data_IF_026253264060
#
_entry.id   IF_026253264060
#
_cell.length_a   1.000
_cell.length_b   1.000
_cell.length_c   1.000
_cell.angle_alpha   90.00
_cell.angle_beta   90.00
_cell.angle_gamma   90.00
#
_symmetry.space_group_name_H-M   'P 1'
#
loop_
_entity.id
_entity.type
_entity.pdbx_description
1 polymer ?
#
# COMPACT_ATOMS: atom_id res chain seq x y z
N UNK A 1 17.18 -18.35 -8.30
CA UNK A 1 16.57 -17.11 -9.03
C UNK A 1 17.93 -16.22 -8.57
N UNK A 2 18.03 -15.63 -7.21
CA UNK A 2 18.99 -14.74 -6.84
C UNK A 2 20.48 -15.79 -6.15
N UNK A 3 20.64 -16.84 -6.02
CA UNK A 3 21.58 -17.96 -5.56
C UNK A 3 22.77 -17.09 -5.63
N UNK A 4 23.33 -15.78 -6.72
CA UNK A 4 24.41 -15.38 -6.90
C UNK A 4 24.74 -13.99 -6.70
N UNK A 5 23.74 -13.07 -6.26
CA UNK A 5 23.60 -11.82 -6.43
C UNK A 5 23.91 -11.49 -4.37
N UNK A 6 24.65 -10.26 -4.80
CA UNK A 6 25.44 -9.96 -3.37
C UNK A 6 24.32 -9.17 -2.14
N UNK A 7 22.89 -9.04 -3.35
CA UNK A 7 21.89 -8.41 -2.29
C UNK A 7 21.11 -9.12 -1.65
N UNK A 8 21.17 -10.74 -1.79
CA UNK A 8 20.07 -11.47 -1.40
C UNK A 8 19.51 -11.13 -0.16
N UNK A 9 20.16 -11.02 1.08
CA UNK A 9 19.55 -9.94 2.42
C UNK A 9 18.79 -9.01 1.95
N UNK A 10 18.90 -8.15 0.94
CA UNK A 10 18.52 -6.75 1.40
C UNK A 10 16.91 -7.42 0.55
N UNK A 11 16.74 -7.83 -0.46
CA UNK A 11 15.97 -8.44 -1.64
C UNK A 11 14.63 -9.08 -0.31
N UNK A 12 15.31 -9.98 0.46
CA UNK A 12 14.53 -11.09 1.54
C UNK A 12 13.95 -10.07 2.14
N UNK A 13 14.77 -9.16 3.10
CA UNK A 13 14.24 -8.46 4.27
C UNK A 13 12.70 -7.20 3.34
N UNK A 14 13.20 -6.99 1.91
CA UNK A 14 12.02 -6.21 1.22
C UNK A 14 10.68 -6.96 0.50
N UNK A 15 11.27 -8.15 0.86
CA UNK A 15 9.98 -9.23 -0.02
C UNK A 15 9.20 -10.11 1.37
N UNK A 16 9.90 -9.73 2.57
CA UNK A 16 9.06 -10.33 4.30
C UNK A 16 8.52 -8.79 4.56
N UNK A 17 8.74 -7.68 4.32
CA UNK A 17 8.29 -5.96 4.40
C UNK A 17 7.18 -6.06 3.93
N UNK A 18 6.96 -6.63 2.42
CA UNK A 18 5.81 -6.77 1.44
C UNK A 18 4.69 -7.31 2.06
N UNK A 19 5.04 -8.79 2.53
CA UNK A 19 4.22 -9.94 2.57
C UNK A 19 3.67 -9.18 4.08
N UNK A 20 4.66 -8.75 5.01
CA UNK A 20 3.83 -8.12 6.09
C UNK A 20 2.48 -7.03 5.63
N UNK A 21 3.30 -5.83 4.98
CA UNK A 21 2.32 -4.65 4.45
C UNK A 21 1.35 -5.50 4.04
N UNK A 22 1.11 -6.17 3.23
CA UNK A 22 0.25 -6.81 2.63
C UNK A 22 -1.36 -7.55 3.56
N UNK A 23 -0.24 -8.27 4.49
CA UNK A 23 -1.22 -8.83 5.70
C UNK A 23 -1.54 -7.74 6.69
N UNK A 24 -0.99 -6.55 7.04
CA UNK A 24 -1.40 -5.82 7.81
C UNK A 24 -2.81 -5.24 6.86
N UNK A 25 -2.36 -4.93 5.49
CA UNK A 25 -3.65 -4.53 4.94
C UNK A 25 -5.24 -4.94 5.01
N UNK A 26 -5.03 -6.44 4.87
CA UNK A 26 -5.96 -7.32 4.88
C UNK A 26 -6.34 -7.79 6.29
N UNK A 27 -5.51 -7.23 7.46
CA UNK A 27 -6.35 -7.76 8.83
C UNK A 27 -7.01 -6.48 9.37
N UNK A 28 -7.03 -5.35 8.91
CA UNK A 28 -7.06 -3.70 9.02
C UNK A 28 -9.25 -4.16 9.29
N UNK A 29 -9.12 -3.68 10.24
CA UNK A 29 -10.61 -3.62 10.57
C UNK A 29 -11.60 -2.33 10.09
N UNK A 30 -10.33 -1.21 9.64
CA UNK A 30 -11.22 0.61 9.64
C UNK A 30 -10.26 0.33 8.28
N UNK A 31 -10.90 1.97 7.99
CA UNK A 31 -10.45 2.73 6.66
C UNK A 31 -9.25 2.99 6.86
N UNK A 32 -8.88 3.09 7.80
CA UNK A 32 -7.14 3.83 7.84
C UNK A 32 -6.04 3.22 8.42
N UNK A 33 -6.51 1.82 8.49
CA UNK A 33 -5.32 1.25 9.00
C UNK A 33 -5.16 0.04 7.43
N UNK A 34 -6.44 0.24 6.44
CA UNK A 34 -5.78 -0.58 4.84
C UNK A 34 -5.10 1.14 4.54
N UNK A 35 -5.47 2.20 4.53
CA UNK A 35 -4.88 3.23 4.12
C UNK A 35 -2.91 3.41 4.50
N UNK A 36 -2.74 2.72 5.88
CA UNK A 36 -1.44 2.70 6.29
C UNK A 36 -1.03 1.11 5.49
N UNK A 37 -1.57 0.49 5.65
CA UNK A 37 -1.45 -1.42 4.69
C UNK A 37 -0.94 -0.70 3.19
N UNK A 38 -1.83 0.11 3.19
CA UNK A 38 -1.68 0.47 1.58
C UNK A 38 -0.23 1.15 0.94
N UNK A 39 0.24 2.23 1.87
CA UNK A 39 1.45 2.89 1.92
C UNK A 39 2.48 2.21 1.79
N UNK A 40 2.40 1.41 3.32
CA UNK A 40 3.73 0.15 2.94
C UNK A 40 3.48 -0.51 1.72
N UNK A 41 2.87 -1.05 1.39
CA UNK A 41 2.60 -2.02 0.50
C UNK A 41 3.48 -1.15 -0.80
N UNK A 42 2.98 -0.19 -1.32
CA UNK A 42 3.50 0.70 -2.27
C UNK A 42 5.14 1.31 -1.95
N UNK A 43 5.29 1.50 -0.55
CA UNK A 43 6.60 1.73 -0.42
C UNK A 43 7.50 0.33 -0.65
N UNK A 44 7.40 -0.74 -0.04
CA UNK A 44 7.52 -2.25 -0.77
C UNK A 44 8.08 -2.12 -2.19
N UNK A 45 6.94 -1.94 -2.79
CA UNK A 45 6.84 -1.99 -4.11
C UNK A 45 8.08 -1.33 -4.88
N UNK A 46 8.52 0.22 -4.47
CA UNK A 46 9.23 1.04 -5.13
C UNK A 46 10.67 0.33 -4.52
N UNK A 47 11.11 -0.45 -3.15
CA UNK A 47 12.05 -0.70 -2.50
C UNK A 47 12.19 -1.91 -3.42
N UNK A 48 11.41 -2.99 -4.04
CA UNK A 48 11.74 -3.88 -4.94
C UNK A 48 12.42 -3.35 -6.27
N UNK A 49 11.36 -2.69 -7.09
CA UNK A 49 11.80 -2.19 -8.15
C UNK A 49 12.72 -1.93 -8.36
N UNK A 50 13.30 -0.56 -7.30
CA UNK A 50 14.78 0.14 -7.35
C UNK A 50 15.84 -1.04 -6.47
N UNK A 51 15.74 -2.54 -6.67
CA UNK A 51 16.53 -3.30 -5.69
C UNK A 51 17.86 -2.72 -6.63
N UNK A 52 17.99 -3.46 -7.99
CA UNK A 52 18.89 -2.93 -9.32
C UNK A 52 19.26 -1.23 -9.41
N UNK A 53 19.28 -0.47 -8.20
CA UNK A 53 19.75 1.12 -8.35
C UNK A 53 20.82 1.64 -9.38
N UNK A 54 21.48 0.23 -9.23
CA UNK A 54 22.93 0.99 -10.23
C UNK A 54 23.09 1.32 -11.80
N UNK A 55 21.36 0.88 -12.18
CA UNK A 55 21.07 1.30 -13.38
C UNK A 55 19.96 1.87 -13.37
N UNK A 56 19.96 3.28 -14.14
CA UNK A 56 19.07 4.54 -13.67
C UNK A 56 18.09 4.34 -14.42
N UNK A 57 17.54 3.63 -15.08
CA UNK A 57 16.63 2.65 -16.16
C UNK A 57 15.16 2.48 -15.34
N UNK A 58 15.99 1.57 -13.95
CA UNK A 58 15.22 0.87 -12.82
C UNK A 58 15.11 1.61 -11.79
N UNK A 59 15.44 2.27 -11.75
CA UNK A 59 15.72 3.94 -10.67
C UNK A 59 14.63 4.45 -10.88
N UNK A 60 14.42 4.90 -12.04
CA UNK A 60 13.28 5.97 -12.80
C UNK A 60 12.04 5.06 -12.97
N UNK A 61 11.90 3.84 -13.42
CA UNK A 61 10.78 2.86 -13.50
C UNK A 61 10.21 3.02 -11.84
N UNK A 62 10.90 2.46 -11.20
CA UNK A 62 10.59 2.23 -9.98
C UNK A 62 9.72 3.65 -9.58
N UNK A 63 10.21 5.22 -9.18
CA UNK A 63 9.83 6.90 -9.55
C UNK A 63 8.65 6.69 -10.17
N UNK A 64 8.69 6.44 -11.58
CA UNK A 64 7.30 6.28 -12.28
C UNK A 64 5.96 5.63 -11.53
N UNK A 65 6.40 3.95 -11.17
CA UNK A 65 5.23 2.78 -10.52
C UNK A 65 4.78 4.13 -8.66
N UNK A 66 6.01 4.55 -8.12
CA UNK A 66 5.39 5.38 -6.62
C UNK A 66 4.92 6.27 -6.98
N UNK A 67 5.20 7.16 -7.88
CA UNK A 67 4.20 8.20 -8.23
C UNK A 67 2.92 8.09 -8.75
N UNK A 68 2.53 7.15 -9.43
CA UNK A 68 1.40 6.29 -10.10
C UNK A 68 0.52 5.83 -8.72
N UNK A 69 1.07 5.52 -7.93
CA UNK A 69 0.71 4.74 -6.82
C UNK A 69 0.21 5.95 -5.85
N UNK A 70 1.14 7.03 -5.83
CA UNK A 70 0.64 7.97 -4.81
C UNK A 70 -0.67 9.10 -5.39
N UNK A 71 -0.63 9.19 -6.55
CA UNK A 71 -2.11 9.73 -7.02
C UNK A 71 -3.08 9.24 -6.62
N UNK A 72 -2.83 7.28 -7.08
CA UNK A 72 -4.22 6.27 -6.12
C UNK A 72 -4.30 6.88 -4.48
N UNK A 73 -3.31 6.75 -4.01
CA UNK A 73 -3.26 7.39 -2.34
C UNK A 73 -4.01 8.65 -2.50
N UNK A 74 -4.12 9.50 -2.88
CA UNK A 74 -5.26 10.70 -2.95
C UNK A 74 -6.29 10.50 -3.16
N UNK A 75 -6.63 9.50 -3.98
CA UNK A 75 -8.05 9.14 -4.34
C UNK A 75 -8.52 8.46 -3.09
N UNK A 76 -7.98 7.49 -2.84
CA UNK A 76 -7.60 7.29 -1.95
C UNK A 76 -8.65 7.63 -0.39
N UNK A 77 -7.85 8.64 -0.06
CA UNK A 77 -8.03 9.46 0.75
C UNK A 77 -9.07 10.36 0.72
N UNK A 78 -9.79 10.76 -0.48
CA UNK A 78 -10.78 11.55 -0.72
C UNK A 78 -11.97 10.72 -0.39
N UNK A 79 -11.90 9.14 -1.20
CA UNK A 79 -12.94 8.52 -0.62
C UNK A 79 -13.11 8.70 0.63
N UNK A 80 -11.76 8.21 1.49
CA UNK A 80 -12.42 7.94 3.12
C UNK A 80 -12.42 9.19 3.58
N UNK A 81 -12.19 10.52 3.11
CA UNK A 81 -12.93 11.58 3.74
C UNK A 81 -14.08 11.77 3.75
N UNK A 82 -14.80 11.74 2.30
CA UNK A 82 -15.87 11.69 1.92
C UNK A 82 -17.04 10.45 2.75
N UNK A 83 -16.55 9.54 3.14
CA UNK A 83 -17.11 8.36 4.07
C UNK A 83 -16.90 8.37 5.24
N UNK A 84 -16.00 9.59 5.58
CA UNK A 84 -16.05 9.66 7.38
C UNK A 84 -17.29 10.87 7.54
N UNK A 85 -17.04 12.00 6.67
CA UNK A 85 -18.37 13.07 6.23
C UNK A 85 -19.82 12.50 6.55
N UNK A 86 -19.84 11.60 5.92
CA UNK A 86 -21.22 10.30 5.91
C UNK A 86 -21.77 9.94 6.57
N UNK A 87 -20.54 9.14 7.38
CA UNK A 87 -20.90 7.53 8.42
C UNK A 87 -20.57 8.09 9.79
N UNK A 88 -19.66 9.17 9.89
CA UNK A 88 -18.64 10.10 10.86
C UNK A 88 -18.28 8.66 11.68
N UNK A 89 -17.45 7.92 11.04
CA UNK A 89 -16.84 6.53 11.46
C UNK A 89 -16.06 6.20 10.25
N UNK A 90 -14.72 5.47 10.68
CA UNK A 90 -14.03 5.07 9.40
C UNK A 90 -13.80 3.13 9.83
N UNK A 91 -14.72 2.66 10.60
CA UNK A 91 -14.86 1.42 10.76
C UNK A 91 -15.62 0.81 9.71
N UNK A 92 -15.56 -0.70 9.35
CA UNK A 92 -16.02 -1.12 8.47
C UNK A 92 -17.57 -1.40 8.95
N UNK A 93 -18.08 -2.17 9.79
CA UNK A 93 -18.95 -2.76 10.23
C UNK A 93 -20.49 -1.47 10.52
N UNK A 94 -19.35 -0.57 10.84
CA UNK A 94 -20.56 0.43 10.92
C UNK A 94 -20.70 1.35 9.52
N UNK A 95 -20.19 1.78 9.11
CA UNK A 95 -19.89 2.09 7.08
C UNK A 95 -21.01 1.09 6.38
N UNK A 96 -20.91 -0.60 6.94
CA UNK A 96 -21.31 -1.53 5.94
C UNK A 96 -23.06 -1.44 5.99
N UNK A 97 -22.92 -1.35 7.65
CA UNK A 97 -24.54 -1.07 8.28
C UNK A 97 -25.19 -0.06 8.06
N UNK A 98 -24.32 1.01 7.81
CA UNK A 98 -25.30 2.54 7.40
C UNK A 98 -25.68 1.84 6.11
N UNK A 99 -24.81 1.27 5.32
CA UNK A 99 -25.10 1.35 3.52
C UNK A 99 -25.86 0.09 3.68
N UNK A 100 -26.31 -0.55 4.35
CA UNK A 100 -27.75 -1.54 4.03
C UNK A 100 -28.85 -1.09 4.99
N UNK A 101 -28.97 0.05 5.01
CA UNK A 101 -30.26 1.20 5.87
C UNK A 101 -30.19 1.91 4.47
N UNK A 102 -29.28 2.17 4.01
CA UNK A 102 -30.01 3.20 2.51
C UNK A 102 -31.05 2.35 1.53
N UNK A 103 -30.92 0.92 1.49
CA UNK A 103 -32.33 0.26 0.84
C UNK A 103 -33.75 -0.03 1.15
#
# INVERSE_FOLDING_TARGET
>A
YMAHDEGFNKFFAYLGLFVFSMLFLVMSDNFLGLFVGWEGVGLCSWLLIGFWYKNDTYSFAANEAFIMNRIADLGMLLGIFWLYLQAGTLKYDEVFSMAQSLD
#
